data_IF_877197390408
#
_entry.id   IF_877197390408
#
_cell.length_a   1.000
_cell.length_b   1.000
_cell.length_c   1.000
_cell.angle_alpha   90.00
_cell.angle_beta   90.00
_cell.angle_gamma   90.00
#
_symmetry.space_group_name_H-M   'P 1'
#
loop_
_entity.id
_entity.type
_entity.pdbx_description
1 polymer ?
#
# COMPACT_ATOMS: atom_id res chain seq x y z
N UNK A 1 -3.25 24.35 -18.59
CA UNK A 1 -4.25 24.21 -19.58
C UNK A 1 -4.74 22.92 -18.89
N UNK A 2 -5.63 21.91 -18.60
CA UNK A 2 -6.11 20.71 -17.68
C UNK A 2 -5.67 19.25 -18.57
N UNK A 3 -5.30 18.71 -18.11
CA UNK A 3 -4.88 17.13 -18.98
C UNK A 3 -3.30 17.38 -19.39
N UNK A 4 -2.82 18.18 -18.75
CA UNK A 4 -1.00 18.34 -19.30
C UNK A 4 -0.40 17.80 -18.32
N UNK A 5 0.99 17.20 -18.76
CA UNK A 5 1.59 16.23 -17.99
C UNK A 5 2.57 16.97 -17.46
N UNK A 6 2.72 16.40 -16.17
CA UNK A 6 4.02 17.32 -15.39
C UNK A 6 4.23 16.42 -14.66
N UNK A 7 5.64 16.73 -14.36
CA UNK A 7 6.85 15.92 -13.39
C UNK A 7 7.37 16.75 -12.34
N UNK A 8 7.42 16.50 -11.10
CA UNK A 8 8.09 17.17 -10.22
C UNK A 8 9.50 16.03 -9.51
N UNK A 9 10.18 17.12 -9.38
CA UNK A 9 11.51 16.28 -9.31
C UNK A 9 12.48 16.80 -7.82
N UNK A 10 12.33 16.28 -7.22
CA UNK A 10 13.06 16.84 -5.89
C UNK A 10 14.92 16.87 -6.33
N UNK A 11 15.48 18.30 -5.93
CA UNK A 11 16.25 18.82 -6.44
C UNK A 11 17.69 17.90 -6.02
N UNK A 12 17.68 16.70 -4.90
CA UNK A 12 18.45 16.16 -4.62
C UNK A 12 18.14 14.39 -4.98
N UNK A 13 17.09 14.66 -5.56
CA UNK A 13 16.30 12.65 -5.75
C UNK A 13 17.05 12.39 -6.36
N UNK A 14 17.55 12.24 -7.46
CA UNK A 14 19.01 12.52 -8.81
C UNK A 14 17.95 12.57 -9.69
N UNK A 15 18.17 11.90 -10.87
CA UNK A 15 17.30 11.85 -12.42
C UNK A 15 15.84 11.17 -12.46
N UNK A 16 15.31 10.69 -11.11
CA UNK A 16 14.55 10.16 -10.99
C UNK A 16 12.86 11.10 -10.37
N UNK A 17 11.77 11.16 -11.06
CA UNK A 17 10.52 12.21 -10.65
C UNK A 17 10.26 11.74 -9.65
N UNK A 18 9.67 12.86 -8.46
CA UNK A 18 9.16 11.99 -7.03
C UNK A 18 7.49 12.15 -7.60
N UNK A 19 6.79 11.94 -8.49
CA UNK A 19 5.46 12.29 -9.25
C UNK A 19 5.27 12.58 -10.90
N UNK A 20 4.64 12.18 -11.31
CA UNK A 20 4.13 11.62 -13.03
C UNK A 20 2.98 12.35 -12.91
N UNK A 21 1.95 12.69 -13.72
CA UNK A 21 0.82 12.93 -13.67
C UNK A 21 0.60 13.89 -14.48
N UNK A 22 -1.17 14.78 -14.08
CA UNK A 22 -1.69 15.60 -15.44
C UNK A 22 -2.21 17.13 -14.53
N UNK A 23 -2.14 18.06 -14.91
CA UNK A 23 -2.67 18.94 -14.37
C UNK A 23 -4.19 19.18 -14.32
N UNK A 24 -4.89 19.25 -13.17
CA UNK A 24 -6.20 18.94 -13.21
C UNK A 24 -6.94 20.22 -12.75
N UNK A 25 -6.54 21.22 -12.15
CA UNK A 25 -6.69 22.69 -11.87
C UNK A 25 -5.38 23.58 -12.12
N UNK A 26 -5.68 24.64 -12.16
CA UNK A 26 -5.13 25.84 -12.10
C UNK A 26 -5.54 27.13 -11.60
N UNK A 27 -5.65 27.62 -10.46
CA UNK A 27 -6.31 28.51 -9.93
C UNK A 27 -4.80 29.63 -9.82
N UNK A 28 -5.56 31.09 -10.33
CA UNK A 28 -4.59 32.07 -10.37
C UNK A 28 -5.46 33.60 -9.32
N UNK A 29 -4.82 33.82 -8.55
CA UNK A 29 -5.04 35.24 -7.55
C UNK A 29 -4.34 35.79 -8.01
N UNK A 30 -4.54 37.60 -7.54
CA UNK A 30 -4.35 38.44 -8.19
C UNK A 30 -4.79 39.51 -6.56
N UNK A 31 -3.15 40.07 -6.05
CA UNK A 31 -3.90 40.36 -5.03
C UNK A 31 -3.06 41.53 -4.51
N UNK A 32 -3.87 42.80 -4.68
CA UNK A 32 -3.00 44.23 -4.45
C UNK A 32 -1.82 44.13 -3.28
N UNK A 33 -0.99 44.82 -3.53
CA UNK A 33 -0.69 45.90 -4.67
C UNK A 33 0.07 44.94 -6.02
N UNK A 34 0.90 44.25 -5.23
CA UNK A 34 1.76 43.36 -6.04
C UNK A 34 2.50 41.76 -6.14
N UNK A 35 0.76 41.04 -5.10
CA UNK A 35 1.52 39.93 -5.03
C UNK A 35 0.31 39.08 -6.10
N UNK A 36 1.15 37.87 -6.81
CA UNK A 36 0.04 36.99 -7.36
C UNK A 36 0.48 35.48 -7.58
N UNK A 37 -0.64 34.95 -6.71
CA UNK A 37 -0.28 33.15 -6.49
C UNK A 37 -1.12 32.52 -8.15
N UNK A 38 -0.35 31.25 -8.23
CA UNK A 38 -0.71 30.46 -9.00
C UNK A 38 -0.98 29.19 -8.18
N UNK A 39 -1.89 28.59 -8.32
CA UNK A 39 -2.10 26.85 -7.55
C UNK A 39 -2.09 26.10 -8.44
N UNK A 40 -1.32 24.88 -9.05
CA UNK A 40 -1.55 24.33 -9.79
C UNK A 40 -1.61 22.82 -8.94
N UNK A 41 -3.08 22.37 -9.33
CA UNK A 41 -3.25 20.78 -8.65
C UNK A 41 -3.21 19.79 -9.75
N UNK A 42 -2.25 19.01 -9.40
CA UNK A 42 -1.90 17.72 -10.21
C UNK A 42 -2.34 16.50 -9.89
N UNK A 43 -3.08 15.53 -10.76
CA UNK A 43 -3.53 13.92 -10.17
C UNK A 43 -2.52 12.99 -11.14
N UNK A 44 -2.64 11.90 -10.35
CA UNK A 44 -1.90 10.86 -11.06
C UNK A 44 -2.80 10.29 -12.56
N UNK A 45 -2.72 8.79 -12.75
CA UNK A 45 -3.18 8.33 -13.70
C UNK A 45 -4.81 7.40 -13.18
N UNK A 46 -4.68 7.61 -11.75
CA UNK A 46 -5.51 6.83 -10.83
C UNK A 46 -6.94 7.30 -11.08
N UNK A 47 -6.62 8.81 -11.17
CA UNK A 47 -7.46 10.27 -11.50
C UNK A 47 -8.76 9.54 -13.09
N UNK A 48 -7.85 9.02 -14.21
CA UNK A 48 -8.15 9.12 -15.31
C UNK A 48 -9.01 7.12 -15.36
N UNK A 49 -8.43 6.26 -14.07
CA UNK A 49 -8.97 5.18 -14.43
C UNK A 49 -10.47 5.18 -13.55
N UNK A 50 -10.62 6.05 -12.20
CA UNK A 50 -11.91 6.95 -11.67
C UNK A 50 -12.65 7.61 -12.45
N UNK A 51 -12.56 7.94 -13.70
CA UNK A 51 -13.34 8.90 -14.66
C UNK A 51 -13.73 8.23 -15.79
N UNK A 52 -13.29 6.35 -16.24
CA UNK A 52 -13.68 5.93 -16.92
C UNK A 52 -14.49 5.12 -16.34
N UNK A 53 -15.52 4.34 -17.30
CA UNK A 53 -16.70 3.23 -17.24
C UNK A 53 -16.56 2.53 -18.15
N UNK A 54 -16.81 1.06 -17.84
CA UNK A 54 -16.28 -0.41 -18.83
C UNK A 54 -17.69 -0.22 -19.51
N UNK A 55 -17.32 -0.71 -20.46
CA UNK A 55 -18.73 -1.29 -21.50
C UNK A 55 -18.33 -2.90 -21.10
N UNK A 56 -19.88 -2.95 -21.24
CA UNK A 56 -20.50 -4.60 -20.61
C UNK A 56 -19.62 -5.37 -21.22
N UNK A 57 -19.06 -6.75 -20.68
CA UNK A 57 -17.95 -7.97 -21.08
C UNK A 57 -18.55 -8.72 -20.30
N UNK A 58 -17.88 -10.31 -20.65
CA UNK A 58 -17.72 -11.38 -20.02
C UNK A 58 -16.80 -11.65 -20.21
N UNK A 59 -16.05 -11.83 -18.89
CA UNK A 59 -14.38 -12.07 -18.58
C UNK A 59 -14.37 -13.70 -18.49
N UNK A 60 -13.45 -14.70 -18.95
CA UNK A 60 -12.80 -15.73 -18.69
C UNK A 60 -12.36 -15.56 -17.60
N UNK A 61 -12.26 -16.87 -16.64
CA UNK A 61 -11.56 -17.26 -15.52
C UNK A 61 -10.22 -17.06 -15.74
N UNK A 62 -9.73 -16.50 -14.89
CA UNK A 62 -8.37 -15.94 -15.09
C UNK A 62 -7.44 -15.13 -13.99
N UNK A 63 -6.27 -15.24 -13.87
CA UNK A 63 -5.68 -14.59 -12.52
C UNK A 63 -5.86 -13.13 -12.48
N UNK A 64 -5.32 -12.65 -11.30
CA UNK A 64 -6.20 -11.43 -10.47
C UNK A 64 -4.93 -10.53 -11.89
N UNK A 65 -3.72 -11.10 -11.44
CA UNK A 65 -3.18 -9.87 -12.58
C UNK A 65 -3.33 -9.91 -13.94
N UNK A 66 -3.98 -11.13 -14.45
CA UNK A 66 -4.01 -11.02 -16.14
C UNK A 66 -5.52 -10.66 -15.98
N UNK A 67 -6.34 -10.41 -15.13
CA UNK A 67 -7.73 -9.73 -14.42
C UNK A 67 -7.38 -7.96 -14.84
N UNK A 68 -6.58 -7.72 -13.51
CA UNK A 68 -5.88 -6.45 -13.72
C UNK A 68 -5.42 -6.11 -15.14
N UNK A 69 -4.76 -6.68 -15.98
CA UNK A 69 -4.32 -6.34 -17.43
C UNK A 69 -5.66 -6.44 -18.41
N UNK A 70 -6.35 -7.31 -18.64
CA UNK A 70 -7.82 -7.10 -19.22
C UNK A 70 -9.28 -6.08 -18.92
N UNK A 71 -8.83 -5.54 -17.55
CA UNK A 71 -9.35 -4.22 -17.45
C UNK A 71 -8.57 -3.16 -17.64
N UNK A 72 -7.46 -2.94 -17.76
CA UNK A 72 -6.78 -1.54 -18.60
C UNK A 72 -6.68 -2.32 -20.28
N UNK A 73 -6.70 -3.33 -20.87
CA UNK A 73 -6.68 -3.24 -22.00
C UNK A 73 -8.06 -3.11 -22.60
N UNK A 74 -8.75 -3.02 -22.03
CA UNK A 74 -10.46 -2.60 -22.51
C UNK A 74 -10.08 -1.34 -23.64
N UNK A 75 -10.84 -1.52 -24.96
CA UNK A 75 -10.75 0.17 -25.98
C UNK A 75 -11.23 1.32 -25.18
N UNK A 76 -11.85 1.77 -24.26
CA UNK A 76 -12.12 2.48 -23.18
C UNK A 76 -11.72 2.95 -22.49
N UNK A 77 -10.19 2.41 -21.97
CA UNK A 77 -9.43 2.10 -21.08
C UNK A 77 -7.74 2.85 -22.17
N UNK A 78 -7.79 1.90 -22.83
CA UNK A 78 -6.45 1.52 -24.24
C UNK A 78 -5.63 1.96 -23.09
N UNK A 79 -5.36 1.68 -21.72
CA UNK A 79 -3.29 2.10 -20.69
C UNK A 79 -2.57 1.61 -21.50
N UNK A 80 -1.51 2.26 -21.50
CA UNK A 80 -0.19 1.54 -22.62
C UNK A 80 0.57 0.33 -21.82
N UNK A 81 0.60 -0.55 -22.49
CA UNK A 81 1.56 -1.94 -21.83
C UNK A 81 2.32 -1.28 -21.60
N UNK A 82 3.36 0.02 -22.19
CA UNK A 82 4.47 0.57 -21.65
C UNK A 82 4.74 0.74 -20.15
N UNK A 83 3.70 1.11 -19.31
CA UNK A 83 3.84 1.82 -18.39
C UNK A 83 3.19 1.28 -17.30
N UNK A 84 3.16 -0.12 -17.34
CA UNK A 84 2.41 -0.83 -16.61
C UNK A 84 3.26 -2.05 -15.47
N UNK A 85 3.07 -2.37 -14.14
CA UNK A 85 3.86 -3.24 -14.01
C UNK A 85 2.63 -4.34 -13.22
N UNK A 86 2.45 -5.31 -13.73
CA UNK A 86 1.90 -6.19 -13.58
C UNK A 86 2.52 -7.96 -12.98
N UNK A 87 2.64 -7.72 -11.43
CA UNK A 87 3.17 -8.68 -10.55
C UNK A 87 2.28 -9.84 -10.72
N UNK A 88 2.57 -10.94 -10.99
CA UNK A 88 1.40 -12.32 -10.96
C UNK A 88 1.13 -12.33 -9.57
N UNK A 89 -0.17 -12.75 -10.26
CA UNK A 89 -1.17 -13.10 -8.73
C UNK A 89 -1.53 -13.70 -8.43
N UNK A 90 -2.34 -14.48 -6.98
CA UNK A 90 -2.24 -15.39 -6.20
C UNK A 90 -3.34 -16.39 -6.48
N UNK A 91 -4.49 -15.38 -6.85
CA UNK A 91 -5.76 -16.19 -6.88
C UNK A 91 -6.14 -15.87 -8.00
N UNK A 92 -7.20 -16.11 -8.69
CA UNK A 92 -7.88 -16.79 -9.74
C UNK A 92 -9.25 -15.68 -9.79
N UNK A 93 -9.78 -15.05 -10.69
CA UNK A 93 -10.67 -14.22 -10.67
C UNK A 93 -12.00 -15.44 -10.98
N UNK A 94 -13.18 -14.92 -10.86
CA UNK A 94 -14.50 -15.73 -11.68
C UNK A 94 -15.04 -15.10 -13.13
N UNK A 95 -15.96 -15.72 -13.75
CA UNK A 95 -16.13 -15.28 -14.86
C UNK A 95 -17.68 -14.20 -15.00
N UNK A 96 -17.89 -13.50 -13.39
CA UNK A 96 -18.99 -12.74 -13.33
C UNK A 96 -18.35 -11.57 -14.53
N UNK A 97 -20.08 -11.18 -15.33
CA UNK A 97 -19.81 -10.21 -16.30
C UNK A 97 -19.49 -9.12 -15.97
N UNK A 98 -18.70 -7.99 -16.33
CA UNK A 98 -18.94 -6.21 -15.65
C UNK A 98 -20.32 -6.12 -16.92
N UNK A 99 -21.23 -4.66 -16.27
CA UNK A 99 -21.85 -4.31 -16.79
C UNK A 99 -21.20 -3.23 -17.40
N UNK A 100 -22.55 -2.28 -18.51
CA UNK A 100 -22.14 -1.33 -18.75
C UNK A 100 -22.24 -0.35 -17.53
N UNK A 101 -21.13 0.74 -17.89
CA UNK A 101 -20.96 1.83 -16.92
C UNK A 101 -20.71 1.54 -15.72
N UNK A 102 -20.29 0.17 -15.37
CA UNK A 102 -19.51 -0.11 -14.60
C UNK A 102 -17.94 0.67 -14.15
N UNK A 103 -17.35 1.31 -12.90
CA UNK A 103 -16.32 1.70 -12.98
C UNK A 103 -15.44 1.19 -12.93
N UNK A 104 -14.04 1.13 -13.77
CA UNK A 104 -12.70 0.75 -14.22
C UNK A 104 -11.78 0.74 -12.55
N UNK A 105 -11.74 1.67 -12.46
CA UNK A 105 -10.77 1.90 -10.73
C UNK A 105 -11.55 1.01 -9.64
N UNK A 106 -13.10 1.12 -9.42
CA UNK A 106 -13.83 0.40 -8.59
C UNK A 106 -13.56 -1.29 -9.26
N UNK A 107 -13.51 -2.02 -10.35
CA UNK A 107 -13.53 -2.92 -11.15
C UNK A 107 -11.84 -3.55 -10.67
N UNK A 108 -10.98 -2.54 -10.40
CA UNK A 108 -10.03 -3.11 -10.26
C UNK A 108 -9.51 -3.11 -8.33
N UNK A 109 -10.08 -2.36 -7.63
CA UNK A 109 -10.03 -2.49 -6.49
C UNK A 109 -11.08 -3.41 -6.21
N UNK A 110 -11.83 -3.95 -6.30
CA UNK A 110 -12.52 -5.56 -6.49
C UNK A 110 -11.35 -6.57 -6.26
N UNK A 111 -10.57 -6.47 -7.66
CA UNK A 111 -9.68 -7.80 -7.42
C UNK A 111 -8.49 -7.11 -7.01
N UNK A 112 -8.12 -5.97 -6.27
CA UNK A 112 -6.81 -5.86 -5.38
C UNK A 112 -7.56 -6.38 -3.87
N UNK A 113 -8.62 -6.01 -3.71
CA UNK A 113 -9.17 -6.62 -2.58
C UNK A 113 -9.34 -8.27 -2.69
N UNK A 114 -9.59 -8.64 -3.54
CA UNK A 114 -9.42 -10.26 -3.80
C UNK A 114 -8.15 -11.27 -3.56
N UNK A 115 -6.71 -10.14 -3.33
CA UNK A 115 -5.42 -10.33 -3.59
C UNK A 115 -5.33 -9.71 -1.84
N UNK A 116 -5.83 -9.10 -0.79
CA UNK A 116 -5.19 -8.00 -0.10
C UNK A 116 -3.75 -7.42 -0.81
N UNK A 117 -4.19 -7.19 -1.80
CA UNK A 117 -2.69 -6.33 -2.65
C UNK A 117 -2.78 -4.96 -2.54
N UNK A 118 -2.09 -4.70 -3.62
CA UNK A 118 -2.31 -3.07 -3.65
C UNK A 118 -2.32 -2.85 -5.39
N UNK A 119 -2.64 -1.97 -5.98
CA UNK A 119 -2.43 -0.81 -7.02
C UNK A 119 -2.66 0.43 -6.90
N UNK A 120 -1.41 1.03 -7.73
CA UNK A 120 -1.36 2.40 -7.27
C UNK A 120 -0.35 2.72 -8.70
N UNK A 121 -0.67 4.31 -9.00
CA UNK A 121 0.51 5.20 -9.95
C UNK A 121 2.13 5.12 -8.91
N UNK A 122 3.20 4.49 -10.00
CA UNK A 122 4.43 4.58 -9.06
C UNK A 122 4.94 6.28 -9.17
N UNK A 123 5.81 6.54 -8.61
CA UNK A 123 6.09 8.00 -8.51
C UNK A 123 7.38 8.28 -10.12
N UNK A 124 7.24 6.99 -10.89
CA UNK A 124 7.84 7.21 -12.25
C UNK A 124 6.10 7.12 -13.33
N UNK A 125 5.44 7.40 -12.81
CA UNK A 125 3.60 7.25 -13.79
C UNK A 125 3.63 5.71 -14.43
N UNK A 126 4.01 4.97 -13.56
CA UNK A 126 3.54 3.19 -14.06
C UNK A 126 2.35 2.83 -12.93
N UNK A 127 2.00 2.21 -13.72
CA UNK A 127 0.47 1.56 -13.00
C UNK A 127 1.13 0.05 -12.45
N UNK A 128 1.17 -0.07 -11.17
CA UNK A 128 1.49 -0.69 -10.36
C UNK A 128 0.54 -1.69 -9.71
N UNK A 129 0.60 -2.88 -10.10
CA UNK A 129 0.22 -3.96 -9.47
C UNK A 129 0.91 -5.14 -7.99
N UNK A 130 0.49 -4.92 -7.47
CA UNK A 130 1.35 -6.20 -6.42
C UNK A 130 0.26 -6.69 -5.78
N UNK A 131 0.30 -8.70 -5.84
CA UNK A 131 -0.55 -9.21 -5.01
C UNK A 131 -0.56 -9.04 -3.57
N UNK A 132 -0.94 -9.83 -2.57
CA UNK A 132 -0.57 -10.09 -1.36
C UNK A 132 0.67 -10.43 -1.44
N UNK A 133 1.79 -9.56 -0.76
CA UNK A 133 2.98 -9.54 -0.28
C UNK A 133 3.29 -10.56 1.02
N UNK A 134 2.86 -12.32 0.40
CA UNK A 134 3.48 -13.02 1.52
C UNK A 134 3.93 -12.84 2.19
N UNK A 135 3.98 -13.07 3.70
CA UNK A 135 4.89 -13.43 4.53
C UNK A 135 5.98 -13.86 3.46
N UNK A 136 7.04 -12.51 3.36
CA UNK A 136 8.12 -12.76 2.71
C UNK A 136 9.91 -12.79 3.41
N UNK A 137 10.77 -12.90 2.81
CA UNK A 137 12.32 -12.67 3.29
C UNK A 137 12.48 -11.08 3.19
N UNK A 138 11.76 -10.51 3.69
CA UNK A 138 11.81 -9.22 3.05
C UNK A 138 12.99 -8.31 4.05
N UNK A 139 13.87 -7.90 3.68
CA UNK A 139 14.68 -7.07 3.92
C UNK A 139 14.15 -5.42 3.52
N UNK A 140 14.33 -5.21 4.63
CA UNK A 140 13.88 -3.25 4.87
C UNK A 140 14.99 -2.77 3.61
N UNK A 141 14.63 -2.10 2.82
CA UNK A 141 15.19 -1.15 2.11
C UNK A 141 15.64 -0.13 2.54
N UNK A 142 15.25 0.27 3.56
CA UNK A 142 16.41 1.83 4.43
C UNK A 142 15.75 1.19 6.42
N UNK A 143 16.61 1.70 6.67
CA UNK A 143 16.62 1.75 8.28
C UNK A 143 16.75 2.77 8.88
N UNK A 144 15.75 3.24 10.00
CA UNK A 144 15.45 4.58 10.76
C UNK A 144 15.59 4.49 12.20
N UNK A 145 16.19 4.92 12.45
CA UNK A 145 16.77 4.99 14.03
C UNK A 145 16.95 6.32 14.50
N UNK A 146 17.09 6.24 16.28
CA UNK A 146 17.46 7.39 16.80
C UNK A 146 18.55 7.18 17.97
N UNK A 147 19.29 6.53 17.97
CA UNK A 147 20.68 6.38 18.59
C UNK A 147 21.86 6.17 17.79
N UNK A 148 22.12 7.43 16.40
CA UNK A 148 22.95 7.56 15.62
C UNK A 148 23.30 5.96 14.82
N UNK A 149 24.65 6.38 14.07
CA UNK A 149 24.72 4.87 13.26
C UNK A 149 24.52 4.83 11.87
N UNK A 150 24.48 3.65 11.52
CA UNK A 150 24.01 4.06 9.50
C UNK A 150 22.77 3.73 9.08
N UNK A 151 21.63 4.33 10.66
CA UNK A 151 20.17 4.32 10.51
C UNK A 151 19.93 5.79 10.01
N UNK A 152 19.00 6.42 9.06
CA UNK A 152 18.73 7.62 9.20
C UNK A 152 17.74 8.18 10.09
N UNK A 153 18.17 9.42 10.74
CA UNK A 153 17.51 9.90 11.93
C UNK A 153 16.39 10.06 11.73
N UNK A 154 15.34 10.05 12.48
CA UNK A 154 14.11 10.75 12.21
C UNK A 154 13.41 11.56 13.28
N UNK A 155 12.34 12.88 13.06
CA UNK A 155 12.42 13.97 13.65
C UNK A 155 10.63 13.35 14.68
N UNK A 156 10.28 12.79 13.85
CA UNK A 156 8.75 12.10 14.35
C UNK A 156 8.31 10.69 14.44
N UNK A 157 7.93 10.52 15.27
CA UNK A 157 7.25 8.28 15.05
C UNK A 157 5.80 8.49 16.16
N UNK A 158 5.26 7.97 15.30
CA UNK A 158 3.74 8.15 15.64
C UNK A 158 3.24 6.85 16.28
N UNK A 159 2.69 6.38 17.16
CA UNK A 159 2.49 5.00 17.52
C UNK A 159 1.30 4.65 17.53
N UNK A 160 0.16 3.77 16.46
CA UNK A 160 -1.40 3.46 17.01
C UNK A 160 -1.26 2.44 17.38
N UNK A 161 -2.41 2.06 18.57
CA UNK A 161 -2.67 1.37 19.17
C UNK A 161 -4.69 1.37 19.46
N UNK A 162 -4.96 0.94 18.64
CA UNK A 162 -6.42 0.43 19.31
C UNK A 162 -7.54 -0.13 18.42
N UNK A 163 -8.51 -0.17 19.09
CA UNK A 163 -9.91 -1.40 18.29
C UNK A 163 -9.95 -1.17 16.68
N UNK A 164 -9.61 -0.30 16.11
CA UNK A 164 -10.25 0.91 14.67
C UNK A 164 -9.67 -0.50 14.16
N UNK A 165 -8.97 -1.12 13.72
CA UNK A 165 -7.78 -2.31 12.85
C UNK A 165 -8.74 -4.15 13.90
N UNK A 166 -9.27 -4.13 14.69
CA UNK A 166 -9.78 -5.11 15.16
C UNK A 166 -10.92 -5.69 14.63
N UNK A 167 -10.38 -6.80 14.03
CA UNK A 167 -11.50 -7.99 13.11
C UNK A 167 -11.12 -9.38 13.58
N UNK A 168 -12.44 -9.55 14.31
CA UNK A 168 -12.06 -11.35 15.05
C UNK A 168 -13.16 -12.45 13.92
N UNK A 169 -14.20 -11.68 13.46
CA UNK A 169 -14.77 -12.29 12.57
C UNK A 169 -14.99 -11.69 10.74
N UNK A 170 -14.08 -12.44 9.93
CA UNK A 170 -14.00 -11.75 8.93
C UNK A 170 -15.27 -13.37 7.98
N UNK A 171 -16.02 -11.95 6.93
CA UNK A 171 -16.98 -12.39 5.86
C UNK A 171 -16.70 -12.12 4.78
N UNK A 172 -16.30 -13.12 3.91
CA UNK A 172 -16.46 -13.00 2.30
C UNK A 172 -17.33 -13.33 1.13
N UNK A 173 -17.92 -12.73 1.00
CA UNK A 173 -19.29 -12.91 -0.15
C UNK A 173 -18.25 -13.01 -1.64
N UNK A 174 -17.96 -14.37 -2.04
CA UNK A 174 -17.39 -14.64 -3.44
C UNK A 174 -18.73 -14.71 -4.20
N UNK A 175 -18.16 -13.89 -5.68
CA UNK A 175 -19.23 -13.54 -6.35
C UNK A 175 -19.58 -14.97 -7.08
N UNK A 176 -21.07 -14.89 -6.81
CA UNK A 176 -21.47 -16.09 -7.59
C UNK A 176 -21.69 -17.13 -6.56
N UNK A 177 -20.91 -17.66 -5.22
CA UNK A 177 -20.73 -18.34 -4.67
C UNK A 177 -21.09 -18.00 -3.08
N UNK A 178 -20.92 -18.95 -2.54
CA UNK A 178 -21.68 -18.56 -0.72
C UNK A 178 -20.38 -17.68 -0.13
N UNK A 179 -21.04 -17.24 0.91
CA UNK A 179 -20.05 -17.05 2.08
C UNK A 179 -18.58 -17.74 2.79
N UNK A 180 -17.56 -17.31 2.16
CA UNK A 180 -16.47 -17.53 3.32
C UNK A 180 -16.46 -17.03 4.45
N UNK A 181 -15.98 -17.85 5.61
CA UNK A 181 -15.98 -17.25 6.72
C UNK A 181 -14.56 -17.69 7.87
N UNK A 182 -14.34 -16.59 8.29
CA UNK A 182 -12.77 -17.12 9.58
C UNK A 182 -13.25 -16.29 10.43
N UNK A 183 -13.43 -16.67 11.53
CA UNK A 183 -13.74 -16.46 12.72
C UNK A 183 -12.74 -16.53 14.28
N UNK A 184 -12.22 -16.13 15.34
CA UNK A 184 -10.74 -16.59 16.36
C UNK A 184 -12.33 -16.35 17.22
N UNK A 185 -11.98 -17.76 17.85
CA UNK A 185 -13.29 -17.38 19.27
C UNK A 185 -12.43 -17.14 20.56
N UNK A 186 -11.00 -17.23 20.60
CA UNK A 186 -10.24 -16.69 21.59
C UNK A 186 -10.54 -15.05 21.68
N UNK A 187 -10.03 -14.16 20.43
CA UNK A 187 -10.17 -13.27 20.49
C UNK A 187 -11.69 -12.35 20.66
N UNK A 188 -12.82 -13.37 20.15
CA UNK A 188 -14.38 -12.82 20.59
C UNK A 188 -14.51 -13.15 22.27
N UNK A 189 -14.07 -13.48 22.35
CA UNK A 189 -13.77 -13.70 24.21
C UNK A 189 -13.69 -12.58 24.64
N UNK A 190 -12.15 -12.09 24.17
CA UNK A 190 -11.60 -11.14 25.24
C UNK A 190 -11.70 -9.55 24.51
N UNK A 191 -12.60 -9.35 23.01
CA UNK A 191 -12.46 -8.08 22.71
C UNK A 191 -14.15 -7.75 22.11
N UNK A 192 -14.77 -8.80 22.26
CA UNK A 192 -16.08 -9.30 21.54
C UNK A 192 -16.08 -9.36 20.15
N UNK A 193 -16.88 -9.43 19.71
CA UNK A 193 -17.14 -9.90 18.22
C UNK A 193 -17.08 -8.88 17.17
N UNK A 194 -15.89 -8.56 16.39
CA UNK A 194 -15.44 -7.31 15.27
C UNK A 194 -15.49 -7.85 14.08
N UNK A 195 -16.64 -7.20 13.38
CA UNK A 195 -16.86 -8.11 12.20
C UNK A 195 -16.38 -7.41 10.41
N UNK A 196 -15.75 -7.68 9.68
CA UNK A 196 -15.57 -7.42 8.36
C UNK A 196 -15.71 -8.01 7.69
N UNK A 197 -16.73 -7.48 7.17
CA UNK A 197 -17.63 -8.08 5.53
C UNK A 197 -16.98 -7.14 4.31
N UNK A 198 -16.72 -8.25 3.19
CA UNK A 198 -16.07 -8.34 1.77
C UNK A 198 -17.29 -8.62 1.39
N UNK A 199 -18.26 -7.88 0.39
CA UNK A 199 -19.13 -8.27 -0.69
C UNK A 199 -18.71 -8.41 -1.88
N UNK A 200 -19.25 -9.11 -2.86
CA UNK A 200 -18.86 -9.43 -3.98
C UNK A 200 -17.27 -9.54 -4.66
N UNK A 201 -16.81 -10.07 -4.04
CA UNK A 201 -15.40 -10.45 -3.95
C UNK A 201 -15.28 -11.18 -5.85
N UNK A 202 -14.30 -10.88 -6.29
CA UNK A 202 -14.55 -11.40 -7.87
C UNK A 202 -13.67 -12.73 -7.83
N UNK A 203 -13.45 -13.59 -6.66
CA UNK A 203 -12.97 -14.84 -6.50
C UNK A 203 -13.74 -15.83 -7.33
N UNK A 204 -13.07 -16.99 -7.90
CA UNK A 204 -13.45 -18.25 -8.93
C UNK A 204 -13.63 -19.44 -7.50
N UNK A 205 -13.38 -19.28 -6.48
CA UNK A 205 -13.97 -20.47 -5.41
C UNK A 205 -13.75 -20.04 -4.30
N UNK A 206 -14.89 -21.10 -3.44
CA UNK A 206 -14.63 -20.78 -2.10
C UNK A 206 -13.23 -20.89 -1.36
N UNK A 207 -13.04 -22.10 -1.84
CA UNK A 207 -11.82 -21.95 -0.96
C UNK A 207 -10.39 -20.60 -1.45
N UNK A 208 -10.46 -20.34 -2.17
CA UNK A 208 -9.73 -18.83 -2.02
C UNK A 208 -10.71 -17.74 -1.33
N UNK A 209 -11.61 -17.43 -1.20
CA UNK A 209 -12.47 -16.82 -0.50
C UNK A 209 -12.32 -17.08 1.36
N UNK A 210 -12.02 -18.33 1.60
CA UNK A 210 -11.75 -18.59 2.93
C UNK A 210 -10.45 -18.26 3.18
N UNK A 211 -9.27 -18.66 2.78
CA UNK A 211 -8.09 -18.85 2.29
C UNK A 211 -7.99 -16.81 2.68
N UNK A 212 -8.63 -15.84 1.78
CA UNK A 212 -8.53 -14.84 1.93
C UNK A 212 -8.97 -13.92 3.32
N UNK A 213 -9.83 -14.63 4.09
CA UNK A 213 -11.11 -14.58 5.02
C UNK A 213 -9.63 -14.73 6.23
N UNK A 214 -8.64 -15.53 6.07
CA UNK A 214 -8.22 -16.40 7.41
C UNK A 214 -7.10 -15.60 7.43
N UNK A 215 -6.34 -14.74 6.04
CA UNK A 215 -4.82 -14.10 6.05
C UNK A 215 -5.94 -12.52 6.70
N UNK A 216 -6.92 -12.40 6.39
CA UNK A 216 -7.50 -11.01 7.31
C UNK A 216 -7.57 -11.23 8.80
N UNK A 217 -8.13 -12.30 8.83
CA UNK A 217 -8.37 -12.75 10.52
C UNK A 217 -7.15 -12.54 10.87
N UNK A 218 -5.98 -13.30 11.01
CA UNK A 218 -4.96 -13.16 11.41
C UNK A 218 -3.76 -12.51 11.57
N UNK A 219 -4.24 -11.35 10.58
CA UNK A 219 -3.75 -9.74 10.49
C UNK A 219 -4.09 -9.01 11.49
N UNK A 220 -5.38 -9.28 11.61
CA UNK A 220 -6.73 -7.73 12.32
C UNK A 220 -7.18 -8.51 13.81
N UNK A 221 -7.09 -9.86 14.24
CA UNK A 221 -7.79 -10.36 15.17
C UNK A 221 -6.84 -10.35 16.54
N UNK A 222 -5.74 -9.53 16.61
CA UNK A 222 -5.24 -9.08 17.63
C UNK A 222 -4.68 -7.40 17.91
N UNK A 223 -5.03 -6.96 18.99
CA UNK A 223 -4.62 -5.16 18.87
C UNK A 223 -3.19 -5.40 19.00
N UNK A 224 -2.43 -5.08 17.91
CA UNK A 224 -0.78 -4.68 18.39
C UNK A 224 -0.56 -3.04 18.02
N UNK A 225 0.43 -3.05 18.77
CA UNK A 225 1.29 -1.86 18.81
C UNK A 225 2.11 -1.35 17.20
N UNK A 226 1.65 -0.80 16.51
CA UNK A 226 1.94 -0.81 15.41
C UNK A 226 2.47 1.33 15.19
N UNK A 227 3.80 1.31 14.47
CA UNK A 227 4.52 2.79 14.13
C UNK A 227 3.41 2.55 12.99
N UNK A 228 2.97 4.05 13.04
CA UNK A 228 1.79 4.16 11.97
C UNK A 228 1.97 5.45 11.19
N UNK A 229 3.08 6.12 11.28
CA UNK A 229 3.87 7.22 10.97
C UNK A 229 5.32 7.91 11.12
N UNK A 230 6.12 7.55 10.65
CA UNK A 230 7.43 8.64 10.69
C UNK A 230 7.44 9.72 10.02
N UNK A 231 8.32 10.86 10.88
CA UNK A 231 8.45 11.72 9.78
C UNK A 231 10.21 12.53 9.82
N UNK A 232 10.66 12.70 8.65
CA UNK A 232 12.34 13.08 8.09
C UNK A 232 12.17 14.49 7.09
N UNK A 233 13.34 14.87 7.70
CA UNK A 233 13.31 16.23 7.71
C UNK A 233 14.68 15.67 6.12
N UNK A 234 14.38 15.98 5.15
CA UNK A 234 15.27 15.92 4.08
C UNK A 234 17.00 17.26 4.24
N UNK A 235 16.96 18.13 4.74
CA UNK A 235 17.96 18.71 4.90
C UNK A 235 19.17 18.52 5.61
N UNK A 236 19.07 18.30 6.36
CA UNK A 236 20.14 17.61 7.58
C UNK A 236 20.94 16.37 7.32
N UNK A 237 20.43 15.66 6.03
CA UNK A 237 21.04 14.33 5.41
C UNK A 237 21.80 14.52 4.36
N UNK A 238 22.80 13.32 4.21
CA UNK A 238 23.76 13.00 3.41
C UNK A 238 22.69 13.25 2.16
N UNK A 239 23.89 13.54 0.86
CA UNK A 239 22.75 13.21 -0.22
C UNK A 239 22.15 11.92 -0.83
N UNK A 240 23.26 10.51 -0.53
CA UNK A 240 22.36 9.50 -0.42
C UNK A 240 21.47 9.15 0.17
N UNK A 241 21.61 9.71 1.51
CA UNK A 241 20.06 9.39 2.32
C UNK A 241 19.28 10.09 2.34
N UNK A 242 19.24 11.25 1.36
CA UNK A 242 18.36 12.13 1.15
C UNK A 242 17.54 11.92 -0.19
N UNK A 243 18.59 10.98 -1.05
CA UNK A 243 17.97 10.71 -2.15
C UNK A 243 17.53 9.04 -1.99
N UNK A 244 17.81 8.51 -0.99
CA UNK A 244 17.21 7.06 -0.70
C UNK A 244 15.87 7.54 -0.27
N UNK A 245 15.34 8.03 0.92
CA UNK A 245 14.24 8.62 1.23
C UNK A 245 13.08 8.75 -0.06
N UNK A 246 13.96 9.85 -0.90
CA UNK A 246 13.10 10.37 -1.59
C UNK A 246 12.83 9.33 -2.97
N UNK A 247 13.42 8.39 -2.89
CA UNK A 247 13.15 7.27 -3.95
C UNK A 247 12.49 6.00 -3.36
N UNK A 248 11.92 6.42 -1.66
CA UNK A 248 11.06 5.25 -1.49
C UNK A 248 10.21 5.19 -2.19
N UNK A 249 9.04 4.00 -2.35
CA UNK A 249 7.84 3.57 -2.89
C UNK A 249 6.91 3.02 -2.13
N UNK A 250 5.38 3.35 -2.58
CA UNK A 250 4.30 2.54 -1.97
C UNK A 250 4.90 1.07 -1.95
N UNK A 251 4.94 -0.08 -0.52
CA UNK A 251 4.67 -0.84 -0.74
C UNK A 251 6.45 -1.68 -0.75
N UNK A 252 7.51 -0.81 -0.45
CA UNK A 252 8.80 -0.81 0.14
C UNK A 252 8.58 -1.02 1.81
N UNK A 253 10.00 -1.99 2.09
CA UNK A 253 9.78 -2.36 3.55
C UNK A 253 10.53 -1.17 3.91
N UNK A 254 10.46 -0.68 5.32
CA UNK A 254 11.70 0.01 6.46
C UNK A 254 11.27 -0.64 7.73
N UNK A 255 12.62 -0.59 7.84
CA UNK A 255 13.14 -0.80 9.51
C UNK A 255 13.15 0.21 10.48
N UNK A 256 12.10 0.23 11.29
CA UNK A 256 12.23 1.63 12.44
C UNK A 256 12.98 0.86 13.91
N UNK A 257 13.63 2.23 14.39
CA UNK A 257 14.17 1.58 15.70
C UNK A 257 13.79 2.89 16.60
N UNK A 258 13.25 2.20 17.76
CA UNK A 258 12.92 3.50 18.61
C UNK A 258 13.83 2.99 20.02
N UNK A 259 14.75 4.04 20.10
CA UNK A 259 15.34 3.75 21.82
C UNK A 259 14.86 4.46 22.81
N UNK A 260 14.70 3.54 24.05
CA UNK A 260 14.51 4.14 25.39
C UNK A 260 15.55 4.13 26.26
N UNK A 261 15.73 5.65 26.81
CA UNK A 261 16.58 6.20 27.88
C UNK A 261 16.37 5.04 29.03
N UNK A 262 15.23 4.62 29.81
CA UNK A 262 14.96 4.14 30.96
C UNK A 262 13.48 3.00 30.31
N UNK A 263 14.01 1.43 30.89
CA UNK A 263 12.89 0.30 30.57
C UNK A 263 13.47 -0.60 30.24
N UNK A 264 12.16 -1.50 29.85
CA UNK A 264 12.45 -2.58 29.51
C UNK A 264 11.55 -2.99 28.12
N UNK A 265 11.91 -3.33 27.04
CA UNK A 265 13.10 -3.91 26.14
C UNK A 265 13.53 -1.78 26.46
N UNK A 266 14.82 -1.80 25.99
CA UNK A 266 15.84 -0.86 25.50
C UNK A 266 15.51 0.01 24.29
N UNK A 267 14.86 -0.67 23.51
CA UNK A 267 14.67 -0.40 22.04
C UNK A 267 13.41 -1.32 21.52
N UNK A 268 12.79 -0.67 20.75
CA UNK A 268 11.65 -1.14 19.75
C UNK A 268 11.83 -1.34 18.29
N UNK A 269 12.21 -2.42 17.68
CA UNK A 269 12.74 -2.72 16.36
C UNK A 269 11.41 -3.44 15.57
N UNK A 270 10.55 -2.59 14.63
CA UNK A 270 9.63 -3.01 13.67
C UNK A 270 10.28 -2.59 11.91
N UNK A 271 9.34 -4.04 11.42
CA UNK A 271 9.83 -4.03 9.94
C UNK A 271 8.41 -3.53 9.72
N UNK A 272 8.05 -2.58 8.43
CA UNK A 272 7.00 -1.58 8.34
C UNK A 272 7.14 -1.95 6.52
N UNK A 273 5.44 -2.14 6.00
CA UNK A 273 5.27 -0.97 4.68
C UNK A 273 4.84 -0.04 4.42
N UNK A 274 5.59 0.99 3.55
CA UNK A 274 5.22 2.16 3.01
C UNK A 274 3.75 2.40 3.00
N UNK A 275 2.99 2.55 3.35
CA UNK A 275 1.93 2.90 2.83
C UNK A 275 0.84 4.31 1.80
N UNK A 276 1.83 5.02 2.42
CA UNK A 276 1.65 6.79 2.26
C UNK A 276 2.73 7.33 1.85
N UNK A 277 3.38 8.22 1.03
CA UNK A 277 4.50 8.87 1.22
C UNK A 277 3.67 10.22 1.21
N UNK A 278 3.95 11.62 1.77
CA UNK A 278 3.73 12.88 1.48
C UNK A 278 5.13 13.39 1.87
N UNK A 279 5.22 14.60 0.90
CA UNK A 279 6.42 15.64 0.64
C UNK A 279 6.08 16.65 0.59
N UNK A 280 6.39 17.55 1.66
CA UNK A 280 5.99 19.01 1.77
C UNK A 280 7.68 19.58 1.77
N UNK A 281 7.36 20.60 0.69
CA UNK A 281 8.88 21.47 0.59
C UNK A 281 8.37 22.43 0.03
N UNK A 282 8.77 23.02 1.20
CA UNK A 282 8.69 25.06 1.22
C UNK A 282 10.28 25.43 0.94
N UNK A 283 10.64 26.38 1.02
CA UNK A 283 11.60 27.29 0.66
C UNK A 283 12.95 26.83 1.86
N UNK A 284 12.93 26.61 2.68
CA UNK A 284 13.54 26.15 4.17
C UNK A 284 13.87 24.90 3.98
N UNK A 285 12.55 23.97 3.41
CA UNK A 285 12.58 22.76 4.05
C UNK A 285 11.77 21.78 3.66
N UNK A 286 12.54 20.19 3.54
CA UNK A 286 11.89 19.24 2.91
C UNK A 286 11.88 18.31 3.77
N UNK A 287 10.32 17.96 3.95
CA UNK A 287 10.14 16.97 4.84
C UNK A 287 9.21 15.68 4.54
N UNK A 288 9.50 14.48 4.93
CA UNK A 288 9.00 13.31 4.30
C UNK A 288 8.35 12.58 5.32
N UNK A 289 6.86 12.74 4.94
CA UNK A 289 5.99 11.75 5.89
C UNK A 289 5.84 10.83 5.25
N UNK A 290 6.17 9.47 6.07
CA UNK A 290 5.74 7.87 5.37
C UNK A 290 4.40 7.50 6.16
N UNK A 291 3.36 7.24 5.77
CA UNK A 291 2.52 6.16 6.18
C UNK A 291 2.59 4.84 6.45
N UNK A 292 2.47 4.13 7.60
CA UNK A 292 3.04 2.89 7.61
C UNK A 292 2.02 1.48 8.15
N UNK A 293 1.86 0.72 7.00
CA UNK A 293 1.45 -0.48 7.09
C UNK A 293 2.16 -1.89 7.63
N UNK A 294 1.75 -2.52 8.73
CA UNK A 294 2.38 -3.58 9.55
C UNK A 294 2.41 -4.84 8.45
N UNK A 295 4.05 -5.20 8.60
CA UNK A 295 4.46 -5.94 7.52
C UNK A 295 4.30 -7.24 8.39
N UNK A 296 3.86 -8.04 8.02
CA UNK A 296 4.04 -9.84 8.48
C UNK A 296 4.96 -10.35 7.75
N UNK A 297 6.40 -10.70 8.34
CA UNK A 297 7.91 -11.29 8.03
C UNK A 297 7.63 -12.70 8.41
N UNK A 298 8.48 -13.29 7.70
CA UNK A 298 8.65 -15.00 8.71
C UNK A 298 10.22 -14.37 8.86
N UNK A 299 10.87 -15.15 9.98
CA UNK A 299 11.95 -15.49 10.27
C UNK A 299 12.03 -16.80 9.42
N UNK A 300 13.72 -16.95 9.12
CA UNK A 300 14.02 -17.72 8.34
C UNK A 300 14.30 -19.22 9.21
N UNK A 301 13.74 -20.34 9.02
CA UNK A 301 14.29 -21.34 9.68
C UNK A 301 15.84 -21.50 9.79
N UNK A 302 16.33 -21.29 11.40
CA UNK A 302 17.72 -21.83 11.36
C UNK A 302 18.09 -23.37 12.12
N UNK A 303 18.86 -24.28 11.56
CA UNK A 303 18.90 -25.40 12.09
C UNK A 303 19.58 -24.96 13.65
N UNK A 304 19.41 -25.85 14.33
CA UNK A 304 19.82 -25.85 16.13
C UNK A 304 19.13 -24.38 16.57
N UNK A 305 18.21 -24.13 15.96
CA UNK A 305 17.60 -22.48 16.95
C UNK A 305 16.44 -23.14 18.16
N UNK A 306 16.23 -22.75 19.21
CA UNK A 306 15.19 -23.01 20.13
C UNK A 306 13.67 -22.94 20.02
N UNK A 307 13.18 -22.47 18.32
CA UNK A 307 12.40 -21.94 17.97
C UNK A 307 11.38 -23.05 17.32
N UNK A 308 11.36 -24.40 17.42
CA UNK A 308 10.61 -25.61 16.83
C UNK A 308 9.05 -24.97 17.19
N UNK A 309 8.09 -24.56 16.40
CA UNK A 309 6.63 -24.36 16.40
C UNK A 309 6.36 -22.52 16.75
N UNK A 310 7.38 -22.12 16.04
CA UNK A 310 6.72 -20.64 16.08
C UNK A 310 5.99 -20.63 14.68
N UNK A 311 4.92 -19.92 14.52
CA UNK A 311 4.19 -19.85 13.54
C UNK A 311 4.88 -18.82 13.17
N UNK A 312 6.05 -17.75 13.04
CA UNK A 312 6.58 -16.90 11.82
C UNK A 312 7.81 -17.57 11.62
N UNK A 313 7.70 -18.76 12.21
CA UNK A 313 9.28 -19.21 11.37
C UNK A 313 8.68 -20.43 10.16
N UNK A 314 9.93 -20.07 9.00
CA UNK A 314 9.29 -20.83 7.70
C UNK A 314 10.75 -21.72 6.86
N UNK A 315 10.21 -22.56 6.29
CA UNK A 315 11.39 -22.99 5.13
C UNK A 315 11.05 -22.08 3.93
N UNK A 316 12.05 -21.24 3.67
CA UNK A 316 11.56 -20.49 2.35
C UNK A 316 11.98 -21.75 1.17
#
# INVERSE_FOLDING_TARGET
APMRYAQIYGGTAGDEPLFVGRVRDLDIDYEQPKISRAIVSLVDDLAQLGRTNLKAFNPSSQLTSARVSALLDRPEVAYSTATRSITTGNFTCGTVAYDDNDNVKSAIDAVVIAEDGRFFISRGGTATFQPTIDFTFGTATLSFGDAGGTAIPYQGLSVGYGVETLYNNIQVGVQGLSLATASDATSQAEFGVQTLSLNDVPLNTLAAGTTLAQNLRDKYKDPVFRFNEISVVLNGLSAANAKAVSTLEIGDLVSITKSFTVGSPSTVQRTMFVEQITHNITPNTHTVTLGLGQAQLLTLFILDSSALDDVNVGLG
#
